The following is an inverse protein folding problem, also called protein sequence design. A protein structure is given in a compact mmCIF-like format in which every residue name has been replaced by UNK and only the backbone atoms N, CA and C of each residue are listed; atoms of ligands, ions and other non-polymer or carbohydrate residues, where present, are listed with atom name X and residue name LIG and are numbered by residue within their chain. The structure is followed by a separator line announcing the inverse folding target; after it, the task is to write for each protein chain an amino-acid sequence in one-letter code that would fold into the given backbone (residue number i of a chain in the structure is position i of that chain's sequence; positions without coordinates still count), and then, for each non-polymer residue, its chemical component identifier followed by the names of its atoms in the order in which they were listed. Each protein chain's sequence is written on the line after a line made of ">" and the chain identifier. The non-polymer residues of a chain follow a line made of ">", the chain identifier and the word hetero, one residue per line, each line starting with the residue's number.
data_IF_641249308077
#
_entry.id   IF_641249308077
#
_cell.length_a   1.000
_cell.length_b   1.000
_cell.length_c   1.000
_cell.angle_alpha   90.00
_cell.angle_beta   90.00
_cell.angle_gamma   90.00
#
_symmetry.space_group_name_H-M   'P 1'
#
loop_
_entity.id
_entity.type
_entity.pdbx_description
1 polymer ?
#
# COMPACT_ATOMS: atom_id res chain seq x y z
N UNK A 1 16.20 -5.28 39.41
CA UNK A 1 17.27 -5.41 38.42
C UNK A 1 19.01 -6.06 38.39
N UNK A 2 18.94 -7.27 38.16
CA UNK A 2 20.43 -7.35 38.93
C UNK A 2 21.38 -7.15 37.12
N UNK A 3 22.22 -6.47 37.39
CA UNK A 3 23.19 -6.15 36.80
C UNK A 3 24.05 -7.16 36.63
N UNK A 4 24.27 -7.56 35.12
CA UNK A 4 25.33 -8.76 34.79
C UNK A 4 26.69 -8.13 34.08
N UNK A 5 27.63 -8.52 34.24
CA UNK A 5 28.34 -7.68 33.89
C UNK A 5 28.83 -8.88 32.86
N UNK A 6 29.70 -8.25 31.55
CA UNK A 6 30.03 -9.08 30.98
C UNK A 6 31.23 -10.33 31.00
N UNK A 7 31.81 -10.28 32.67
CA UNK A 7 32.42 -11.33 32.84
C UNK A 7 31.44 -12.65 32.79
N UNK A 8 30.09 -12.44 33.19
CA UNK A 8 29.69 -13.61 33.74
C UNK A 8 28.98 -13.93 32.14
N UNK A 9 29.39 -13.58 31.17
CA UNK A 9 28.74 -14.38 30.11
C UNK A 9 29.76 -15.77 29.80
N UNK A 10 28.78 -16.72 29.60
CA UNK A 10 29.62 -18.01 29.14
C UNK A 10 30.54 -17.76 27.76
N UNK A 11 31.73 -18.11 28.24
CA UNK A 11 32.86 -18.01 27.32
C UNK A 11 32.59 -19.43 26.64
N UNK A 12 31.68 -19.42 25.65
CA UNK A 12 31.58 -20.65 25.03
C UNK A 12 33.33 -20.19 23.75
N UNK A 13 33.91 -21.54 23.57
CA UNK A 13 34.70 -22.01 22.38
C UNK A 13 34.29 -21.37 21.76
N UNK A 14 35.01 -20.04 21.47
CA UNK A 14 34.72 -19.60 20.00
C UNK A 14 35.59 -20.45 18.87
N UNK A 15 35.22 -21.37 18.18
CA UNK A 15 35.43 -22.31 17.60
C UNK A 15 35.87 -21.36 16.08
N UNK A 16 37.15 -21.11 16.11
CA UNK A 16 37.47 -19.98 15.30
C UNK A 16 37.17 -20.64 13.36
N UNK A 17 36.17 -20.09 12.70
CA UNK A 17 35.66 -20.17 11.43
C UNK A 17 37.40 -19.89 10.69
N UNK A 18 37.54 -21.21 10.25
CA UNK A 18 39.03 -20.90 9.59
C UNK A 18 38.50 -20.13 8.22
N UNK A 19 39.20 -18.86 7.41
CA UNK A 19 38.69 -18.08 6.66
C UNK A 19 38.73 -19.06 5.11
N UNK A 20 38.65 -20.05 5.40
CA UNK A 20 38.50 -20.89 4.18
C UNK A 20 36.57 -21.73 4.49
N UNK A 21 35.93 -21.10 5.08
CA UNK A 21 34.50 -22.06 5.60
C UNK A 21 33.95 -21.00 4.77
N UNK A 22 34.17 -19.73 4.36
CA UNK A 22 33.54 -19.13 3.96
C UNK A 22 33.56 -19.74 1.94
N UNK A 23 32.33 -20.44 2.00
CA UNK A 23 32.50 -20.87 0.54
C UNK A 23 31.50 -19.58 -0.34
N UNK A 24 32.19 -19.16 -1.01
CA UNK A 24 31.73 -18.29 -1.68
C UNK A 24 31.69 -18.78 -3.11
N UNK A 25 30.18 -18.99 -3.64
CA UNK A 25 29.74 -19.83 -4.56
C UNK A 25 29.91 -18.90 -5.64
N UNK A 26 30.33 -18.09 -5.95
CA UNK A 26 30.19 -17.34 -7.43
C UNK A 26 31.81 -17.03 -7.41
N UNK A 27 32.16 -17.15 -8.06
CA UNK A 27 33.91 -16.57 -8.34
C UNK A 27 33.96 -14.94 -8.97
N UNK A 28 34.60 -14.25 -8.37
CA UNK A 28 34.58 -12.70 -8.57
C UNK A 28 34.25 -12.68 -10.58
N UNK A 29 35.23 -13.45 -11.49
CA UNK A 29 34.91 -13.10 -12.63
C UNK A 29 33.58 -13.74 -13.27
N UNK A 30 33.03 -14.54 -12.21
CA UNK A 30 31.71 -14.70 -12.98
C UNK A 30 30.83 -14.01 -12.24
N UNK A 31 30.51 -13.16 -11.27
CA UNK A 31 30.00 -12.19 -10.40
C UNK A 31 29.25 -10.95 -11.55
N UNK A 32 28.00 -10.37 -11.39
CA UNK A 32 27.51 -9.20 -11.55
C UNK A 32 28.33 -7.86 -12.20
N UNK A 33 28.32 -7.03 -13.08
CA UNK A 33 29.51 -6.16 -12.85
C UNK A 33 28.07 -5.46 -12.32
N UNK A 34 28.79 -4.17 -12.41
CA UNK A 34 28.14 -3.27 -11.83
C UNK A 34 27.30 -2.23 -12.79
N UNK A 35 27.27 -2.48 -14.05
CA UNK A 35 26.35 -1.80 -14.88
C UNK A 35 24.97 -2.67 -15.18
N UNK A 36 25.08 -3.77 -14.85
CA UNK A 36 24.18 -5.51 -14.83
C UNK A 36 23.71 -5.26 -13.65
N UNK A 37 24.21 -4.94 -12.75
CA UNK A 37 23.78 -4.57 -11.28
C UNK A 37 22.74 -3.36 -11.42
N UNK A 38 23.14 -2.78 -11.75
CA UNK A 38 22.29 -1.28 -11.99
C UNK A 38 21.12 -0.91 -12.50
N UNK A 39 21.46 -2.37 -13.64
CA UNK A 39 20.07 -2.18 -14.74
C UNK A 39 19.02 -3.55 -14.23
N UNK A 40 19.52 -4.22 -13.81
CA UNK A 40 18.75 -5.21 -12.81
C UNK A 40 17.86 -4.40 -11.93
N UNK A 41 18.64 -4.11 -10.80
CA UNK A 41 17.81 -3.06 -9.81
C UNK A 41 17.15 -2.06 -9.97
N UNK A 42 16.87 -1.56 -11.11
CA UNK A 42 16.31 -0.42 -11.67
C UNK A 42 14.85 -0.87 -12.30
N UNK A 43 15.11 -2.29 -12.94
CA UNK A 43 13.96 -3.00 -13.45
C UNK A 43 12.88 -3.70 -12.06
N UNK A 44 13.80 -3.70 -11.36
CA UNK A 44 12.84 -4.66 -9.52
C UNK A 44 12.19 -3.20 -9.08
N UNK A 45 13.14 -2.10 -9.09
CA UNK A 45 12.24 -0.85 -8.57
C UNK A 45 11.08 -0.27 -9.42
N UNK A 46 11.32 -0.36 -10.78
CA UNK A 46 10.58 0.32 -11.54
C UNK A 46 8.83 -0.60 -11.50
N UNK A 47 9.20 -2.00 -11.13
CA UNK A 47 8.11 -2.78 -11.11
C UNK A 47 7.44 -2.78 -10.22
N UNK A 48 7.90 -2.98 -9.02
CA UNK A 48 7.16 -2.78 -7.73
C UNK A 48 6.89 -1.45 -7.40
N UNK A 49 7.53 -0.10 -8.59
CA UNK A 49 6.97 1.16 -8.41
C UNK A 49 5.59 1.03 -8.97
N UNK A 50 5.66 0.36 -9.97
CA UNK A 50 4.45 0.63 -11.10
C UNK A 50 3.38 -0.43 -10.38
N UNK A 51 3.55 -1.62 -9.17
CA UNK A 51 3.07 -2.28 -8.71
C UNK A 51 1.91 -1.51 -7.69
N UNK A 52 2.30 -0.93 -7.08
CA UNK A 52 2.24 0.33 -6.33
C UNK A 52 1.34 1.46 -6.79
N UNK A 53 1.65 2.03 -7.84
CA UNK A 53 0.15 2.41 -8.41
C UNK A 53 -0.62 2.14 -8.77
N UNK A 54 -0.60 0.56 -9.64
CA UNK A 54 -2.18 0.05 -9.95
C UNK A 54 -2.04 -0.54 -8.72
N UNK A 55 -1.97 -0.94 -7.46
CA UNK A 55 -2.68 -1.60 -6.20
C UNK A 55 -3.37 0.29 -5.94
N UNK A 56 -2.99 1.19 -5.65
CA UNK A 56 -3.23 2.82 -5.51
C UNK A 56 -4.77 2.87 -6.65
N UNK A 57 -4.51 2.54 -7.66
CA UNK A 57 -5.60 2.89 -8.63
C UNK A 57 -6.64 2.23 -8.85
N UNK A 58 -6.87 0.60 -8.29
CA UNK A 58 -7.64 -0.39 -8.08
C UNK A 58 -8.24 -0.21 -6.75
N UNK A 59 -7.36 0.20 -5.79
CA UNK A 59 -8.03 -0.25 -4.19
C UNK A 59 -9.57 0.41 -3.78
N UNK A 60 -10.38 1.47 -4.48
CA UNK A 60 -11.76 1.43 -4.39
C UNK A 60 -12.29 0.40 -5.10
N UNK A 61 -12.24 -0.09 -6.37
CA UNK A 61 -12.78 -0.86 -7.06
C UNK A 61 -12.58 -2.44 -6.66
N UNK A 62 -11.64 -2.75 -5.87
CA UNK A 62 -11.41 -3.79 -4.95
C UNK A 62 -12.54 -4.44 -3.61
N UNK A 63 -13.85 -5.10 -4.14
CA UNK A 63 -14.94 -5.34 -3.08
C UNK A 63 -14.35 -6.11 -2.02
N UNK A 64 -14.36 -7.31 -1.97
CA UNK A 64 -13.13 -8.79 -0.98
C UNK A 64 -12.73 -8.28 -0.09
N UNK A 65 -12.89 -8.08 1.15
CA UNK A 65 -12.73 -6.88 2.13
C UNK A 65 -11.22 -7.78 2.97
N UNK A 66 -10.75 -9.16 2.41
CA UNK A 66 -9.48 -9.71 2.80
C UNK A 66 -8.22 -9.18 1.68
N UNK A 67 -8.95 -9.26 0.86
CA UNK A 67 -7.95 -8.90 -0.56
C UNK A 67 -7.66 -7.35 -0.77
N UNK A 68 -8.23 -6.82 -0.07
CA UNK A 68 -8.23 -5.25 -0.37
C UNK A 68 -7.39 -4.92 0.99
N UNK A 69 -7.13 -5.57 2.25
CA UNK A 69 -6.51 -5.43 3.40
C UNK A 69 -4.99 -6.26 3.20
N UNK A 70 -4.90 -6.96 2.47
CA UNK A 70 -3.49 -7.64 1.77
C UNK A 70 -2.96 -6.72 0.56
N UNK A 71 -3.47 -5.76 -0.34
CA UNK A 71 -2.90 -5.35 -1.43
C UNK A 71 -2.33 -4.40 -1.14
N UNK A 72 -3.16 -3.55 0.07
CA UNK A 72 -2.85 -2.35 0.97
C UNK A 72 -1.28 -2.39 2.18
N UNK A 73 -1.02 -3.86 2.53
CA UNK A 73 -0.68 -4.10 3.29
C UNK A 73 0.91 -4.34 2.01
N UNK A 74 0.74 -5.36 0.75
CA UNK A 74 1.82 -5.50 0.09
C UNK A 74 2.33 -4.08 -0.69
N UNK A 75 0.88 -3.05 -1.04
CA UNK A 75 1.61 -1.46 -1.07
C UNK A 75 2.68 -1.39 -0.69
N UNK A 76 2.62 -1.03 0.88
CA UNK A 76 3.23 -0.92 1.56
C UNK A 76 4.20 -1.58 2.03
N UNK A 77 4.66 -2.59 2.16
CA UNK A 77 5.90 -3.80 1.71
C UNK A 77 6.63 -3.34 0.34
N UNK A 78 6.09 -3.28 -0.78
CA UNK A 78 6.72 -3.01 -2.09
C UNK A 78 7.47 -1.32 -1.95
N UNK A 79 6.66 -0.41 -1.60
CA UNK A 79 7.13 1.02 -0.62
C UNK A 79 8.71 0.88 -0.44
N UNK A 80 8.49 -0.24 0.40
CA UNK A 80 10.35 -0.35 1.62
C UNK A 80 10.98 -0.83 0.94
N UNK A 81 10.50 -1.47 -0.23
CA UNK A 81 11.62 -2.03 -0.87
C UNK A 81 12.17 -1.38 -2.09
N UNK A 82 11.13 -0.59 -2.76
CA UNK A 82 11.36 0.77 -3.55
C UNK A 82 12.33 1.59 -2.99
N UNK A 83 12.18 1.57 -1.48
CA UNK A 83 12.94 2.60 -1.00
C UNK A 83 14.51 2.29 -1.25
N UNK A 84 14.58 0.86 -0.57
CA UNK A 84 15.82 0.27 -0.28
C UNK A 84 16.55 0.11 -1.62
N UNK A 85 16.10 -0.09 -2.68
CA UNK A 85 15.94 0.08 -4.17
C UNK A 85 16.92 1.88 -4.71
N UNK A 86 15.40 2.34 -4.32
CA UNK A 86 16.14 3.68 -4.85
C UNK A 86 17.44 4.43 -4.26
N UNK A 87 17.33 4.23 -2.90
CA UNK A 87 18.88 4.69 -1.90
C UNK A 87 20.47 3.52 -2.40
N UNK A 88 19.91 2.25 -3.07
CA UNK A 88 21.23 1.70 -3.85
C UNK A 88 21.19 2.18 -4.89
N UNK A 89 20.40 2.43 -5.86
CA UNK A 89 20.85 3.03 -7.02
C UNK A 89 21.93 4.44 -7.01
N UNK A 90 21.18 5.23 -5.57
CA UNK A 90 21.76 6.07 -5.98
C UNK A 90 23.24 6.23 -5.18
N UNK A 91 23.58 5.21 -4.07
CA UNK A 91 24.84 4.65 -3.95
C UNK A 91 25.49 4.43 -5.12
N UNK A 92 25.30 3.67 -5.98
CA UNK A 92 26.00 3.46 -6.69
C UNK A 92 26.24 4.11 -8.52
N UNK A 93 25.26 5.07 -8.10
CA UNK A 93 25.80 6.12 -9.14
C UNK A 93 25.38 6.04 -10.19
N UNK A 94 23.89 5.00 -10.25
CA UNK A 94 22.41 4.92 -11.61
C UNK A 94 22.34 6.33 -12.16
N UNK A 95 22.42 6.31 -13.31
CA UNK A 95 22.13 7.97 -13.83
C UNK A 95 20.94 7.84 -14.59
N UNK A 96 20.55 7.01 -14.21
CA UNK A 96 18.60 6.95 -14.79
C UNK A 96 17.60 6.12 -14.28
N UNK A 97 17.69 5.98 -13.07
CA UNK A 97 17.10 5.33 -11.75
C UNK A 97 15.45 5.39 -11.73
N UNK A 98 15.08 6.58 -12.31
CA UNK A 98 13.40 6.98 -12.80
C UNK A 98 12.64 6.67 -14.37
N UNK A 99 14.06 6.46 -14.87
CA UNK A 99 13.48 6.29 -16.54
C UNK A 99 12.84 4.54 -16.54
N UNK A 100 11.85 4.38 -17.23
CA UNK A 100 11.31 3.09 -17.58
C UNK A 100 13.07 1.95 -18.21
N UNK A 101 13.12 1.12 -17.66
CA UNK A 101 14.02 0.87 -18.41
C UNK A 101 13.56 -0.55 -19.68
N UNK A 102 12.82 -0.77 -20.19
CA UNK A 102 12.07 -1.14 -21.48
C UNK A 102 10.48 -1.52 -21.61
N UNK A 103 10.63 -0.93 -22.89
CA UNK A 103 9.21 -0.65 -23.53
C UNK A 103 8.41 -1.84 -23.11
N UNK A 104 8.67 -2.57 -23.33
CA UNK A 104 8.00 -4.15 -23.21
C UNK A 104 7.76 -4.58 -21.63
N UNK A 105 8.24 -4.50 -20.84
CA UNK A 105 7.73 -4.08 -19.11
C UNK A 105 7.11 -3.21 -18.92
N UNK A 106 7.25 -1.88 -19.87
CA UNK A 106 6.38 -0.95 -19.17
C UNK A 106 5.02 -1.42 -19.84
N UNK A 107 5.15 -1.69 -20.88
CA UNK A 107 3.54 -2.37 -21.69
C UNK A 107 3.03 -2.94 -20.71
N UNK A 108 3.70 -4.43 -20.26
CA UNK A 108 3.00 -5.28 -19.39
C UNK A 108 2.42 -4.71 -18.36
N UNK A 109 3.13 -3.55 -17.91
CA UNK A 109 2.78 -2.88 -16.11
C UNK A 109 1.38 -2.12 -16.31
N UNK A 110 1.54 -1.44 -17.75
CA UNK A 110 0.45 -0.53 -17.92
C UNK A 110 -0.62 -1.31 -18.33
N UNK A 111 -0.73 -2.54 -19.13
CA UNK A 111 -1.70 -3.01 -19.55
C UNK A 111 -2.52 -3.56 -17.73
N UNK A 112 -2.00 -3.90 -16.78
CA UNK A 112 -2.41 -4.54 -15.30
C UNK A 112 -3.53 -3.62 -14.94
N UNK A 113 -3.75 -2.17 -15.05
CA UNK A 113 -4.58 -1.69 -14.78
C UNK A 113 -6.06 -2.00 -15.66
N UNK A 114 -5.96 -2.94 -16.95
CA UNK A 114 -7.13 -2.80 -17.83
C UNK A 114 -7.49 -4.34 -17.35
N UNK A 115 -7.49 -4.67 -15.99
CA UNK A 115 -8.09 -5.88 -15.61
C UNK A 115 -9.68 -5.94 -15.82
N UNK A 116 -9.95 -7.45 -15.98
CA UNK A 116 -11.54 -7.30 -16.20
C UNK A 116 -12.32 -6.89 -14.79
N UNK A 117 -11.56 -7.53 -13.74
CA UNK A 117 -12.28 -7.43 -12.43
C UNK A 117 -11.32 -7.37 -11.44
N UNK A 118 -11.29 -7.72 -10.10
CA UNK A 118 -10.44 -8.08 -9.03
C UNK A 118 -9.54 -9.43 -9.43
N UNK A 119 -9.96 -10.16 -9.48
CA UNK A 119 -10.02 -11.46 -9.72
C UNK A 119 -8.62 -11.55 -10.38
N UNK A 120 -9.14 -10.92 -11.62
CA UNK A 120 -8.05 -10.74 -13.50
C UNK A 120 -6.72 -9.89 -12.62
N UNK A 121 -7.13 -8.96 -11.69
CA UNK A 121 -5.87 -8.48 -11.53
C UNK A 121 -4.74 -8.69 -10.73
N UNK A 122 -5.30 -9.44 -9.35
CA UNK A 122 -4.92 -10.24 -8.55
C UNK A 122 -4.26 -11.37 -8.81
N UNK A 123 -4.38 -12.38 -9.88
CA UNK A 123 -4.09 -13.27 -10.38
C UNK A 123 -3.02 -13.00 -11.68
N UNK A 124 -3.46 -11.85 -12.07
CA UNK A 124 -1.84 -11.02 -12.71
C UNK A 124 -0.71 -10.80 -12.17
N UNK A 125 -0.57 -9.83 -10.96
CA UNK A 125 0.10 -9.50 -9.96
C UNK A 125 0.72 -10.70 -9.16
N UNK A 126 0.17 -11.67 -8.49
CA UNK A 126 0.19 -12.72 -7.91
C UNK A 126 0.56 -14.24 -8.20
N UNK A 127 -0.04 -14.21 -9.29
CA UNK A 127 0.31 -15.94 -9.98
C UNK A 127 1.30 -15.72 -11.18
N UNK A 128 1.69 -14.47 -11.73
CA UNK A 128 2.42 -14.06 -12.62
C UNK A 128 3.67 -13.59 -12.43
N UNK A 129 3.42 -11.63 -11.87
CA UNK A 129 4.35 -10.71 -11.69
C UNK A 129 5.09 -11.24 -10.60
N UNK A 130 4.42 -11.61 -9.31
CA UNK A 130 5.26 -11.70 -8.21
C UNK A 130 6.54 -13.02 -8.29
N UNK A 131 5.58 -13.99 -8.96
CA UNK A 131 6.11 -15.20 -9.05
C UNK A 131 7.76 -15.09 -10.02
N UNK A 132 7.61 -13.90 -10.85
CA UNK A 132 8.40 -13.57 -12.00
C UNK A 132 9.98 -12.86 -11.25
N UNK A 133 9.25 -11.61 -10.34
CA UNK A 133 9.85 -10.93 -9.63
C UNK A 133 10.97 -11.74 -8.80
N UNK A 134 10.57 -12.62 -7.92
CA UNK A 134 10.90 -13.85 -6.98
C UNK A 134 12.13 -14.56 -7.47
N UNK A 135 12.02 -14.68 -8.86
CA UNK A 135 12.99 -16.18 -9.77
C UNK A 135 14.17 -14.78 -10.37
N UNK A 136 13.59 -13.81 -10.61
CA UNK A 136 14.66 -12.64 -10.97
C UNK A 136 15.64 -11.72 -9.48
N UNK A 137 15.08 -12.12 -8.63
CA UNK A 137 15.82 -11.24 -7.12
C UNK A 137 16.41 -12.89 -7.07
N UNK A 138 16.03 -13.91 -6.75
CA UNK A 138 16.72 -15.22 -6.82
C UNK A 138 18.19 -15.28 -7.70
N UNK A 139 17.51 -15.42 -9.10
CA UNK A 139 19.05 -15.64 -9.93
C UNK A 139 19.80 -13.86 -9.43
N UNK A 140 19.51 -13.34 -9.38
CA UNK A 140 20.30 -11.81 -9.07
C UNK A 140 21.34 -11.61 -7.68
N UNK A 141 20.81 -12.49 -6.51
CA UNK A 141 21.58 -13.29 -5.54
C UNK A 141 22.46 -14.09 -5.56
N UNK A 142 22.07 -14.95 -6.72
CA UNK A 142 23.09 -16.24 -6.70
C UNK A 142 24.19 -15.36 -7.34
N UNK A 143 24.03 -14.70 -8.50
CA UNK A 143 25.30 -13.77 -9.10
C UNK A 143 25.87 -13.08 -8.85
N UNK A 144 25.66 -12.48 -7.61
CA UNK A 144 25.92 -11.65 -6.93
C UNK A 144 27.29 -12.01 -6.54
N UNK A 145 28.58 -11.55 -6.57
CA UNK A 145 29.77 -11.80 -5.45
C UNK A 145 29.57 -10.86 -4.07
N UNK A 146 29.16 -11.45 -3.19
CA UNK A 146 28.98 -11.07 -2.27
C UNK A 146 29.94 -9.51 -1.43
N UNK A 147 31.24 -10.01 -1.59
CA UNK A 147 32.44 -9.24 -0.78
C UNK A 147 32.26 -7.60 -1.92
N UNK A 148 32.10 -7.45 -2.93
CA UNK A 148 31.62 -6.48 -4.24
C UNK A 148 30.15 -6.00 -3.89
N UNK A 149 29.28 -6.52 -3.32
CA UNK A 149 28.09 -5.58 -3.32
C UNK A 149 27.31 -6.64 -2.86
N UNK A 150 27.45 -6.68 -1.03
CA UNK A 150 26.61 -7.13 0.20
C UNK A 150 25.40 -6.17 0.28
N UNK A 151 25.40 -4.60 0.02
CA UNK A 151 24.53 -4.32 0.07
C UNK A 151 23.33 -4.61 -0.49
N UNK A 152 23.24 -4.26 -1.80
CA UNK A 152 22.55 -5.22 -2.70
C UNK A 152 21.82 -6.41 -2.70
N UNK A 153 22.65 -7.27 -2.19
CA UNK A 153 21.98 -8.89 -1.54
C UNK A 153 20.77 -8.45 -0.33
N UNK A 154 21.63 -7.48 0.61
CA UNK A 154 21.05 -7.39 1.72
C UNK A 154 19.63 -6.76 1.25
N UNK A 155 19.65 -5.99 0.56
CA UNK A 155 18.09 -5.47 -0.15
C UNK A 155 17.14 -6.74 -0.80
N UNK A 156 17.72 -7.55 -1.43
CA UNK A 156 17.36 -8.30 -2.18
C UNK A 156 16.52 -9.41 -1.37
N UNK A 157 17.41 -9.83 -0.30
CA UNK A 157 16.55 -10.95 0.63
C UNK A 157 15.28 -10.01 1.45
N UNK A 158 15.54 -8.85 1.61
CA UNK A 158 14.50 -8.07 2.39
C UNK A 158 13.39 -8.49 1.60
N UNK A 159 13.54 -8.05 0.67
CA UNK A 159 12.21 -7.92 -0.78
C UNK A 159 11.70 -9.33 -0.57
N UNK A 160 12.95 -10.10 -1.08
CA UNK A 160 12.13 -11.90 -1.26
C UNK A 160 11.43 -12.35 0.23
N UNK A 161 11.91 -12.08 1.27
CA UNK A 161 11.23 -12.36 2.03
C UNK A 161 9.48 -11.98 2.56
N UNK A 162 9.45 -10.52 2.82
CA UNK A 162 7.96 -9.84 1.94
C UNK A 162 7.39 -10.68 1.04
N UNK A 163 8.17 -10.50 -0.48
CA UNK A 163 7.09 -11.30 -1.56
C UNK A 163 6.70 -12.55 -1.51
N UNK A 164 7.79 -13.70 -0.97
CA UNK A 164 7.37 -15.08 -0.47
C UNK A 164 5.75 -14.78 0.25
N UNK A 165 6.19 -13.99 1.74
CA UNK A 165 4.78 -13.65 2.60
C UNK A 165 3.59 -13.19 1.74
N UNK A 166 3.52 -12.02 1.20
CA UNK A 166 2.49 -11.76 0.26
C UNK A 166 1.86 -13.02 -0.24
N UNK A 167 2.93 -14.22 -1.42
CA UNK A 167 2.24 -15.27 -1.91
C UNK A 167 1.46 -16.12 -0.66
N UNK A 168 2.22 -16.12 0.07
CA UNK A 168 1.30 -16.79 1.18
C UNK A 168 0.26 -16.78 1.80
N UNK A 169 -0.11 -15.20 2.26
CA UNK A 169 -1.15 -14.77 2.81
C UNK A 169 -2.37 -14.56 1.23
N UNK A 170 -1.66 -14.64 0.25
CA UNK A 170 -2.88 -14.31 -0.93
C UNK A 170 -3.62 -15.28 -1.46
N UNK A 171 -2.57 -16.37 -1.33
CA UNK A 171 -2.71 -17.64 -1.79
C UNK A 171 -4.25 -18.62 -1.49
N UNK A 172 -4.27 -18.84 -0.44
CA UNK A 172 -4.85 -18.77 0.05
C UNK A 172 -6.49 -18.38 -0.38
N UNK A 173 -6.57 -16.84 -0.32
CA UNK A 173 -7.86 -16.14 -0.75
C UNK A 173 -8.07 -16.49 -1.91
N UNK A 174 -7.56 -15.99 -2.70
CA UNK A 174 -7.72 -16.87 -4.29
C UNK A 174 -8.14 -18.26 -4.71
N UNK A 175 -7.17 -18.99 -3.86
CA UNK A 175 -7.92 -20.53 -3.81
C UNK A 175 -9.16 -20.77 -3.28
N UNK A 176 -9.84 -19.65 -2.22
CA UNK A 176 -11.27 -19.81 -1.73
C UNK A 176 -12.03 -19.14 -3.06
N UNK A 177 -11.61 -17.79 -3.41
CA UNK A 177 -12.23 -17.82 -4.50
C UNK A 177 -12.48 -18.45 -5.76
N UNK A 178 -11.56 -19.29 -6.47
CA UNK A 178 -11.96 -20.25 -7.33
C UNK A 178 -12.58 -21.32 -7.12
N UNK A 179 -12.31 -22.15 -5.46
CA UNK A 179 -13.40 -23.18 -4.85
C UNK A 179 -15.12 -22.56 -5.01
N UNK A 180 -15.19 -21.01 -4.64
CA UNK A 180 -16.52 -20.58 -4.75
C UNK A 180 -16.93 -20.00 -6.07
N UNK A 181 -16.19 -20.51 -7.05
CA UNK A 181 -16.25 -20.05 -8.45
C UNK A 181 -16.59 -18.44 -8.68
N UNK A 182 -15.77 -17.82 -8.07
CA UNK A 182 -15.74 -16.11 -8.32
C UNK A 182 -14.72 -16.08 -9.40
N UNK A 183 -13.55 -16.34 -9.33
CA UNK A 183 -12.39 -16.66 -10.35
C UNK A 183 -13.42 -16.89 -11.82
N UNK A 184 -13.52 -15.64 -12.88
CA UNK A 184 -14.27 -16.23 -14.22
C UNK A 184 -13.44 -16.64 -15.25
N UNK A 185 -13.81 -16.80 -16.59
CA UNK A 185 -12.82 -17.26 -17.30
C UNK A 185 -12.05 -16.48 -18.09
N UNK A 186 -12.48 -14.99 -17.53
CA UNK A 186 -12.52 -13.49 -18.44
C UNK A 186 -11.10 -13.04 -17.31
N UNK A 187 -11.07 -13.59 -16.40
CA UNK A 187 -9.49 -13.30 -15.01
C UNK A 187 -8.48 -14.43 -15.62
N UNK A 188 -9.09 -15.68 -15.97
CA UNK A 188 -7.86 -16.20 -16.41
C UNK A 188 -7.30 -16.19 -17.94
N UNK A 189 -8.24 -15.62 -18.56
CA UNK A 189 -7.52 -15.20 -20.02
C UNK A 189 -6.95 -14.31 -19.76
N UNK A 190 -6.53 -13.34 -18.60
CA UNK A 190 -6.42 -11.71 -18.21
C UNK A 190 -4.99 -12.19 -17.66
N UNK A 191 -4.56 -13.36 -16.91
CA UNK A 191 -4.04 -13.78 -16.16
C UNK A 191 -2.67 -14.42 -17.46
N UNK A 192 -3.28 -15.31 -18.52
CA UNK A 192 -2.42 -15.72 -19.35
C UNK A 192 -2.26 -14.70 -20.16
N UNK A 193 -2.62 -13.95 -21.13
CA UNK A 193 -2.55 -12.38 -21.50
C UNK A 193 -1.24 -12.21 -20.82
N UNK A 194 -1.58 -11.37 -19.64
CA UNK A 194 -0.28 -10.91 -18.04
C UNK A 194 1.18 -11.43 -18.71
N UNK A 195 1.14 -12.32 -18.50
CA UNK A 195 2.36 -13.93 -18.68
C UNK A 195 2.55 -13.87 -19.85
N UNK A 196 1.88 -13.91 -20.91
CA UNK A 196 2.24 -13.79 -22.40
C UNK A 196 3.39 -12.13 -22.14
N UNK A 197 3.00 -11.38 -21.87
CA UNK A 197 3.36 -9.88 -21.86
C UNK A 197 4.97 -9.83 -21.35
N UNK A 198 4.82 -10.24 -19.89
CA UNK A 198 5.85 -10.93 -19.14
C UNK A 198 6.79 -11.31 -19.80
N UNK A 199 6.69 -12.66 -20.41
CA UNK A 199 7.51 -13.06 -21.42
C UNK A 199 7.81 -12.48 -22.45
N UNK A 200 7.14 -11.85 -23.07
CA UNK A 200 7.60 -11.09 -24.78
C UNK A 200 8.47 -9.73 -23.78
N UNK A 201 8.68 -9.77 -22.29
CA UNK A 201 9.42 -8.58 -22.13
C UNK A 201 10.92 -9.61 -20.98
N UNK A 202 11.13 -10.55 -21.53
CA UNK A 202 11.88 -11.35 -21.37
C UNK A 202 11.68 -12.01 -19.48
N UNK A 203 10.63 -11.47 -18.53
CA UNK A 203 10.38 -12.04 -17.85
C UNK A 203 10.81 -10.27 -16.82
N UNK A 204 10.89 -10.21 -15.98
CA UNK A 204 11.25 -9.07 -15.07
C UNK A 204 12.82 -8.72 -14.85
N UNK A 205 13.12 -10.05 -14.67
CA UNK A 205 14.77 -9.37 -15.34
C UNK A 205 15.38 -8.67 -17.11
N UNK A 206 14.49 -9.23 -17.47
CA UNK A 206 14.71 -9.00 -19.11
C UNK A 206 16.02 -10.02 -19.44
N UNK A 207 16.85 -10.77 -18.63
CA UNK A 207 17.47 -11.79 -18.88
C UNK A 207 16.55 -13.30 -19.89
N UNK A 208 15.10 -13.50 -19.58
CA UNK A 208 14.90 -14.41 -20.41
C UNK A 208 14.85 -14.38 -21.61
N UNK A 209 14.05 -15.54 -22.70
CA UNK A 209 14.60 -15.81 -23.89
C UNK A 209 12.49 -15.04 -24.11
N UNK A 210 13.11 -13.87 -25.08
CA UNK A 210 11.25 -13.43 -25.43
C UNK A 210 10.89 -14.23 -26.39
N UNK A 211 9.22 -13.78 -26.50
CA UNK A 211 8.87 -14.29 -27.50
C UNK A 211 8.65 -13.32 -28.35
N UNK A 212 8.56 -13.67 -30.35
CA UNK A 212 9.17 -12.79 -31.26
C UNK A 212 8.51 -11.76 -31.55
N UNK A 213 6.87 -11.94 -30.75
CA UNK A 213 6.06 -10.85 -31.07
C UNK A 213 5.53 -10.75 -29.52
N UNK A 214 4.52 -9.42 -29.63
CA UNK A 214 3.59 -8.84 -28.51
C UNK A 214 2.47 -10.15 -28.62
N UNK A 215 1.60 -10.26 -27.47
CA UNK A 215 0.55 -11.16 -27.93
C UNK A 215 -0.83 -10.19 -27.73
N UNK A 216 -1.84 -10.01 -28.56
CA UNK A 216 -3.05 -9.52 -28.50
C UNK A 216 -3.84 -9.27 -27.47
N UNK A 217 -4.46 -7.50 -27.02
CA UNK A 217 -5.08 -8.04 -26.09
C UNK A 217 -6.43 -8.80 -25.95
N UNK A 218 -6.92 -9.38 -25.27
CA UNK A 218 -8.31 -10.52 -25.14
C UNK A 218 -8.99 -9.43 -25.20
N UNK A 219 -10.51 -10.05 -25.25
CA UNK A 219 -11.60 -9.48 -26.03
C UNK A 219 -12.16 -8.82 -24.23
N UNK A 220 -11.95 -9.60 -23.22
CA UNK A 220 -12.15 -9.15 -21.88
C UNK A 220 -11.03 -7.94 -21.15
N UNK A 221 -10.40 -7.10 -22.08
CA UNK A 221 -9.85 -6.24 -21.14
C UNK A 221 -10.95 -4.80 -21.52
N UNK A 222 -10.37 -4.71 -20.24
CA UNK A 222 -11.51 -3.13 -19.55
C UNK A 222 -10.77 -2.05 -19.70
N UNK A 223 -11.19 -1.01 -20.77
CA UNK A 223 -10.60 0.05 -20.35
C UNK A 223 -10.53 0.90 -18.64
N UNK A 224 -9.23 1.53 -18.05
CA UNK A 224 -8.96 1.75 -16.86
C UNK A 224 -9.76 3.05 -16.73
N UNK A 225 -10.81 3.34 -16.07
CA UNK A 225 -11.48 4.31 -15.58
C UNK A 225 -10.69 4.89 -14.21
N UNK A 226 -10.63 6.14 -13.54
CA UNK A 226 -10.45 6.39 -12.24
C UNK A 226 -11.67 5.91 -11.10
N UNK A 227 -11.58 5.56 -10.52
CA UNK A 227 -12.89 5.37 -9.80
C UNK A 227 -13.16 6.39 -9.18
N UNK A 228 -14.46 7.05 -9.03
CA UNK A 228 -15.50 8.06 -8.70
C UNK A 228 -16.22 6.96 -7.13
N UNK A 229 -16.35 6.28 -7.44
CA UNK A 229 -17.26 5.10 -6.22
C UNK A 229 -16.03 3.96 -5.86
N UNK A 230 -16.44 3.69 -4.44
CA UNK A 230 -15.41 2.80 -3.89
C UNK A 230 -17.05 1.41 -3.90
N UNK A 231 -15.94 0.37 -4.09
CA UNK A 231 -16.75 -0.82 -3.84
C UNK A 231 -16.38 -1.30 -2.32
N UNK A 232 -17.48 -2.09 -1.63
CA UNK A 232 -17.40 -3.04 -0.67
C UNK A 232 -17.70 -4.68 -0.53
N UNK A 233 -17.35 -5.33 0.16
CA UNK A 233 -17.52 -6.45 0.33
C UNK A 233 -19.16 -6.74 0.44
N UNK A 234 -19.96 -8.11 0.12
CA UNK A 234 -21.00 -8.31 0.28
C UNK A 234 -21.60 -8.42 0.90
N UNK A 235 -20.73 -8.89 2.16
CA UNK A 235 -21.18 -9.19 3.96
C UNK A 235 -21.31 -7.88 4.59
N UNK A 236 -20.96 -6.47 3.74
CA UNK A 236 -20.88 -5.07 4.71
C UNK A 236 -22.62 -5.18 4.66
N UNK A 237 -23.44 -5.09 5.59
CA UNK A 237 -24.99 -4.58 5.23
C UNK A 237 -25.28 -3.49 5.57
N UNK A 238 -24.28 -2.51 6.26
CA UNK A 238 -25.21 -1.02 6.26
C UNK A 238 -24.34 0.28 5.41
N UNK A 239 -24.74 0.22 4.26
CA UNK A 239 -23.94 0.92 3.20
C UNK A 239 -24.36 2.21 2.74
N UNK A 240 -25.32 2.60 3.22
CA UNK A 240 -25.84 3.83 3.13
C UNK A 240 -26.19 4.30 4.63
N UNK A 241 -25.78 4.36 5.57
CA UNK A 241 -25.50 5.46 6.89
C UNK A 241 -25.62 6.65 7.08
N UNK A 242 -26.29 7.32 7.42
CA UNK A 242 -26.65 8.55 8.02
C UNK A 242 -25.99 8.23 9.17
N UNK A 243 -24.95 9.86 9.77
CA UNK A 243 -24.07 9.89 10.66
C UNK A 243 -25.45 9.29 11.51
N UNK A 244 -24.93 8.25 12.72
CA UNK A 244 -25.38 7.84 13.75
C UNK A 244 -25.84 9.12 14.77
N UNK A 245 -26.82 8.97 15.70
CA UNK A 245 -26.62 9.34 17.10
C UNK A 245 -25.31 9.03 17.92
N UNK A 246 -24.76 10.73 18.41
CA UNK A 246 -23.82 10.28 18.95
C UNK A 246 -24.53 9.86 20.51
N UNK A 247 -23.61 8.97 21.32
CA UNK A 247 -23.80 8.21 22.96
C UNK A 247 -24.26 9.21 23.39
N UNK A 248 -24.94 9.03 24.65
CA UNK A 248 -24.77 10.22 25.66
C UNK A 248 -23.55 10.35 26.68
N UNK A 249 -23.50 11.50 27.55
CA UNK A 249 -22.30 11.74 28.03
C UNK A 249 -21.18 10.75 28.21
N UNK A 250 -22.24 10.44 29.10
CA UNK A 250 -21.86 9.50 30.28
C UNK A 250 -21.84 7.90 30.18
N UNK A 251 -22.21 7.56 28.78
CA UNK A 251 -21.97 6.15 28.28
C UNK A 251 -20.51 6.06 27.89
N UNK A 252 -19.78 5.32 28.45
CA UNK A 252 -18.56 4.88 27.81
C UNK A 252 -18.83 3.82 27.48
N UNK A 253 -19.37 2.34 27.72
CA UNK A 253 -19.38 1.62 26.41
C UNK A 253 -20.27 1.70 25.11
N UNK A 254 -21.25 2.73 24.86
CA UNK A 254 -22.17 3.20 23.77
C UNK A 254 -20.41 3.93 23.17
N UNK A 255 -19.61 4.95 23.48
CA UNK A 255 -18.67 5.55 22.75
C UNK A 255 -17.82 4.84 22.59
N UNK A 256 -17.52 3.62 23.29
CA UNK A 256 -16.11 3.17 23.11
C UNK A 256 -16.52 1.36 21.58
N UNK A 257 -17.78 1.44 21.55
CA UNK A 257 -18.75 0.60 20.46
C UNK A 257 -18.62 1.85 19.20
N UNK A 258 -19.21 3.04 19.13
CA UNK A 258 -19.07 3.96 18.35
C UNK A 258 -17.79 4.55 17.60
N UNK A 259 -16.73 4.50 18.60
CA UNK A 259 -15.25 4.52 18.30
C UNK A 259 -14.81 3.03 17.16
N UNK A 260 -14.95 2.35 17.57
CA UNK A 260 -14.56 1.14 16.84
C UNK A 260 -15.12 1.15 15.60
N UNK A 261 -16.58 1.69 15.76
CA UNK A 261 -17.55 1.10 14.35
C UNK A 261 -16.60 1.89 13.34
N UNK A 262 -16.22 3.27 13.75
CA UNK A 262 -15.65 4.02 13.21
C UNK A 262 -14.16 3.91 12.48
N UNK A 263 -13.18 3.46 13.20
CA UNK A 263 -12.20 2.59 12.58
C UNK A 263 -12.52 1.82 11.66
N UNK A 264 -13.95 1.23 11.80
CA UNK A 264 -13.89 -0.02 10.69
C UNK A 264 -14.01 0.66 9.25
N UNK A 265 -14.62 2.22 9.84
CA UNK A 265 -14.95 2.83 8.06
C UNK A 265 -13.48 3.42 7.71
N UNK A 266 -12.69 3.56 8.24
CA UNK A 266 -11.00 4.47 7.70
C UNK A 266 -10.41 3.64 6.58
N UNK A 267 -10.91 2.38 5.89
CA UNK A 267 -10.68 1.85 4.61
C UNK A 267 -11.22 3.13 3.72
N UNK A 268 -11.82 4.42 3.64
CA UNK A 268 -11.93 5.16 3.18
C UNK A 268 -11.07 6.01 3.06
N UNK A 269 -10.57 6.60 4.20
CA UNK A 269 -9.57 7.41 4.07
C UNK A 269 -7.73 6.91 3.21
N UNK A 270 -8.04 5.50 3.85
CA UNK A 270 -6.88 4.60 2.36
C UNK A 270 -7.30 4.65 1.09
N UNK A 271 -8.16 4.41 0.68
CA UNK A 271 -9.02 5.02 -0.59
C UNK A 271 -8.63 6.10 -1.30
N UNK A 272 -8.94 7.36 -0.25
CA UNK A 272 -8.80 8.63 -0.53
C UNK A 272 -7.09 9.09 -1.00
N UNK A 273 -6.59 8.20 -0.08
CA UNK A 273 -5.26 8.67 -0.33
C UNK A 273 -4.13 7.66 -1.50
N UNK A 274 -5.19 6.83 -1.85
CA UNK A 274 -4.79 5.67 -2.72
C UNK A 274 -4.98 6.29 -4.30
N UNK A 275 -6.16 6.95 -4.48
CA UNK A 275 -6.71 7.95 -5.36
C UNK A 275 -5.73 9.00 -5.30
N UNK A 276 -5.48 9.82 -4.61
CA UNK A 276 -4.42 10.78 -4.55
C UNK A 276 -3.02 10.50 -5.07
N UNK A 277 -2.43 9.25 -4.97
CA UNK A 277 -1.36 8.70 -4.81
C UNK A 277 -1.03 8.56 -6.58
N UNK A 278 -2.31 7.61 -6.87
CA UNK A 278 -2.46 7.76 -8.30
C UNK A 278 -2.38 8.66 -9.51
N UNK A 279 -3.64 9.30 -9.02
CA UNK A 279 -3.49 10.45 -9.92
C UNK A 279 -2.28 11.64 -10.09
N UNK A 280 -1.30 12.01 -8.79
CA UNK A 280 -0.22 12.76 -9.08
C UNK A 280 1.40 11.51 -9.16
N UNK A 281 1.09 11.13 -10.31
CA UNK A 281 2.63 10.46 -10.29
C UNK A 281 3.76 11.15 -10.55
N UNK A 282 3.35 12.58 -10.78
CA UNK A 282 4.58 12.80 -11.23
C UNK A 282 5.49 13.70 -9.67
N UNK A 283 4.80 13.19 -8.68
CA UNK A 283 4.94 13.63 -7.73
C UNK A 283 6.65 12.50 -6.81
N UNK A 284 7.65 13.76 -6.54
CA UNK A 284 8.68 12.69 -6.00
C UNK A 284 8.75 11.99 -5.23
N UNK A 285 9.62 11.07 -5.43
CA UNK A 285 9.74 9.23 -4.53
C UNK A 285 9.37 9.34 -3.04
N UNK A 286 9.70 10.37 -2.52
CA UNK A 286 9.59 10.84 -1.16
C UNK A 286 7.79 10.94 -0.62
N UNK A 287 7.40 11.60 -1.85
CA UNK A 287 5.88 11.66 -1.57
C UNK A 287 5.11 10.19 -1.76
N UNK A 288 5.34 9.38 -2.91
CA UNK A 288 4.62 8.34 -2.83
C UNK A 288 4.98 7.37 -1.86
N UNK A 289 6.43 7.31 -1.17
CA UNK A 289 6.48 6.54 0.00
C UNK A 289 6.05 7.11 1.59
N UNK A 290 5.68 8.30 1.70
CA UNK A 290 5.06 8.58 3.08
C UNK A 290 3.33 8.32 2.81
N UNK A 291 3.03 8.86 1.32
CA UNK A 291 1.58 7.91 1.06
C UNK A 291 0.98 6.84 1.25
N UNK A 292 2.12 6.07 0.34
CA UNK A 292 2.15 4.56 0.74
C UNK A 292 2.26 3.94 2.50
N UNK A 293 2.66 4.56 3.30
CA UNK A 293 2.48 4.67 4.59
C UNK A 293 1.41 4.94 5.16
N UNK A 294 0.80 6.28 4.95
CA UNK A 294 -0.51 6.93 5.11
C UNK A 294 -1.49 5.94 4.68
N UNK A 295 -1.62 5.29 3.59
CA UNK A 295 -2.76 4.63 2.90
C UNK A 295 -2.62 3.29 3.80
N UNK A 296 -1.74 2.58 4.29
CA UNK A 296 -1.22 1.60 5.00
C UNK A 296 -1.63 1.49 6.45
N UNK A 297 -1.55 2.95 7.22
CA UNK A 297 -2.10 3.22 8.58
C UNK A 297 -3.59 3.23 9.00
N UNK A 298 -4.00 3.79 7.52
CA UNK A 298 -5.73 3.97 7.92
C UNK A 298 -6.22 2.73 7.35
N UNK A 299 -5.77 1.63 6.43
CA UNK A 299 -5.72 0.23 6.82
C UNK A 299 -5.96 -0.83 7.39
N UNK A 300 -4.50 -0.38 8.85
CA UNK A 300 -4.24 -1.13 10.12
C UNK A 300 -5.29 -0.15 11.12
N UNK A 301 -6.22 1.28 11.13
CA UNK A 301 -7.00 1.66 11.77
C UNK A 301 -8.15 0.81 11.92
N UNK A 302 -8.30 0.66 10.35
CA UNK A 302 -9.86 -0.22 9.43
C UNK A 302 -9.41 -1.53 10.40
N UNK A 303 -8.24 -2.18 10.69
CA UNK A 303 -8.46 -3.44 11.04
C UNK A 303 -8.03 -3.42 12.89
N UNK A 304 -7.85 -2.62 13.20
CA UNK A 304 -8.15 -2.00 14.66
C UNK A 304 -9.37 -2.21 14.94
N UNK A 305 -10.08 -1.55 14.52
CA UNK A 305 -11.76 -1.90 14.49
C UNK A 305 -12.51 -2.49 14.44
N UNK A 306 -12.22 -3.60 13.41
CA UNK A 306 -12.63 -5.01 13.17
C UNK A 306 -12.19 -6.12 13.90
N UNK A 307 -11.22 -6.08 14.61
CA UNK A 307 -10.36 -7.07 15.26
C UNK A 307 -11.20 -7.01 16.84
N UNK A 308 -11.12 -5.49 17.40
CA UNK A 308 -12.03 -4.86 18.67
C UNK A 308 -13.20 -5.70 18.40
N UNK A 309 -14.06 -5.54 17.44
CA UNK A 309 -15.57 -5.65 17.29
C UNK A 309 -15.67 -7.29 17.29
N UNK A 310 -14.68 -8.15 16.81
CA UNK A 310 -14.27 -9.41 16.50
C UNK A 310 -14.13 -9.96 18.15
N UNK A 311 -13.17 -9.31 18.80
CA UNK A 311 -12.91 -9.32 20.23
C UNK A 311 -14.27 -9.51 21.11
N UNK A 312 -15.26 -8.65 20.73
CA UNK A 312 -16.13 -8.36 21.74
C UNK A 312 -17.68 -8.86 21.20
N UNK A 313 -17.31 -10.33 20.44
CA UNK A 313 -18.56 -11.01 19.85
C UNK A 313 -19.47 -9.86 18.83
N UNK A 314 -19.37 -8.91 18.15
CA UNK A 314 -19.54 -8.15 17.57
C UNK A 314 -19.51 -8.47 16.37
N UNK A 315 -20.53 -8.36 15.25
CA UNK A 315 -19.92 -8.66 13.98
C UNK A 315 -19.74 -7.76 13.23
N UNK A 316 -18.38 -7.02 12.97
CA UNK A 316 -17.22 -6.35 12.15
C UNK A 316 -18.18 -5.60 10.75
N UNK A 317 -18.94 -6.58 9.84
CA UNK A 317 -19.70 -6.23 8.94
C UNK A 317 -21.23 -5.72 8.92
N UNK A 318 -21.56 -4.87 10.33
CA UNK A 318 -22.33 -4.40 10.34
C UNK A 318 -22.47 -2.91 10.77
N UNK A 319 -21.05 -2.41 10.40
CA UNK A 319 -20.48 -1.39 10.65
C UNK A 319 -20.82 -0.44 9.84
N UNK A 320 -21.43 0.94 9.85
CA UNK A 320 -21.85 2.19 8.91
C UNK A 320 -20.51 2.02 8.15
N UNK A 321 -21.08 1.83 6.71
CA UNK A 321 -19.88 2.46 5.25
C UNK A 321 -20.08 3.24 4.79
N UNK A 322 -19.88 4.68 5.02
CA UNK A 322 -20.21 5.80 4.89
C UNK A 322 -19.72 6.00 2.98
N UNK A 323 -20.11 5.20 2.28
CA UNK A 323 -19.23 5.62 0.60
C UNK A 323 -19.58 6.88 0.32
N UNK A 324 -21.00 7.34 0.47
CA UNK A 324 -20.60 8.63 -0.38
C UNK A 324 -19.71 9.52 -0.05
N UNK A 325 -19.61 9.17 1.14
CA UNK A 325 -18.01 10.25 1.83
C UNK A 325 -17.13 10.04 0.91
N UNK A 326 -16.51 9.02 0.49
CA UNK A 326 -15.69 9.06 -0.83
C UNK A 326 -15.99 9.57 -2.06
N UNK A 327 -17.37 9.18 -2.17
CA UNK A 327 -17.84 10.00 -3.64
C UNK A 327 -17.63 11.23 -3.66
N UNK A 328 -18.05 12.18 -2.49
CA UNK A 328 -18.34 13.26 -2.77
C UNK A 328 -16.17 14.09 -2.58
N UNK A 329 -15.72 13.09 -1.99
CA UNK A 329 -13.84 13.68 -1.93
C UNK A 329 -13.48 13.13 -3.76
N UNK A 330 -13.80 12.25 -3.87
CA UNK A 330 -13.60 12.03 -5.44
C UNK A 330 -13.66 12.99 -6.71
N UNK A 331 -14.51 14.28 -6.23
CA UNK A 331 -14.83 15.18 -7.26
C UNK A 331 -13.91 15.80 -7.17
N UNK A 332 -12.97 16.21 -6.14
CA UNK A 332 -12.39 17.13 -5.67
C UNK A 332 -10.92 16.92 -6.53
N UNK A 333 -9.99 17.75 -6.46
CA UNK A 333 -8.63 17.86 -7.06
C UNK A 333 -7.62 17.29 -6.66
N UNK A 334 -7.07 16.55 -6.70
CA UNK A 334 -5.96 15.52 -5.77
C UNK A 334 -5.79 16.47 -4.40
N UNK A 335 -5.19 17.60 -4.66
CA UNK A 335 -4.53 18.03 -3.74
C UNK A 335 -5.82 18.78 -2.56
N UNK A 336 -6.81 18.79 -2.99
CA UNK A 336 -7.53 19.50 -2.30
C UNK A 336 -8.30 18.17 -1.46
N UNK A 337 -8.36 16.95 -2.09
CA UNK A 337 -8.54 15.52 -1.47
C UNK A 337 -7.58 15.35 -0.40
N UNK A 338 -6.30 15.81 -0.49
CA UNK A 338 -5.25 15.48 0.68
C UNK A 338 -5.55 16.38 1.48
N UNK A 339 -5.57 17.33 1.27
CA UNK A 339 -5.62 18.91 2.32
C UNK A 339 -7.22 18.60 3.57
N UNK A 340 -8.13 18.24 2.85
CA UNK A 340 -9.15 17.87 3.45
C UNK A 340 -9.24 16.88 4.63
N UNK A 341 -8.51 15.91 3.85
CA UNK A 341 -8.10 14.45 4.56
C UNK A 341 -6.97 15.21 5.97
N UNK A 342 -5.82 15.73 5.83
CA UNK A 342 -4.52 15.70 6.93
C UNK A 342 -5.16 16.70 6.96
N UNK A 343 -5.60 17.96 7.14
CA UNK A 343 -5.85 19.43 7.64
C UNK A 343 -6.76 19.08 8.32
N UNK A 344 -8.00 18.50 7.57
CA UNK A 344 -9.33 18.67 8.49
C UNK A 344 -10.03 17.81 8.94
N UNK A 345 -10.02 16.24 8.58
CA UNK A 345 -10.39 15.44 9.51
C UNK A 345 -9.46 15.09 10.12
N UNK A 346 -8.23 14.52 10.34
CA UNK A 346 -7.34 13.90 10.73
C UNK A 346 -6.80 15.23 11.86
N UNK A 347 -6.77 16.77 12.01
CA UNK A 347 -6.33 17.42 12.60
C UNK A 347 -7.35 17.88 13.99
N UNK A 348 -9.01 17.96 13.81
CA UNK A 348 -10.01 17.65 13.89
C UNK A 348 -10.59 16.56 14.81
N UNK A 349 -9.55 15.50 14.81
CA UNK A 349 -10.04 14.29 15.87
C UNK A 349 -9.28 14.38 16.99
N UNK A 350 -7.93 15.06 17.07
CA UNK A 350 -7.02 14.76 18.07
C UNK A 350 -8.05 15.15 19.62
N UNK A 351 -8.64 16.26 19.22
CA UNK A 351 -9.57 16.15 21.01
C UNK A 351 -10.16 15.29 21.42
N UNK A 352 -10.90 14.92 21.04
CA UNK A 352 -11.75 13.71 20.76
C UNK A 352 -11.05 12.23 20.99
N UNK A 353 -9.79 11.63 20.33
CA UNK A 353 -9.03 10.43 20.51
C UNK A 353 -8.53 10.71 21.44
N UNK A 354 -7.49 12.16 22.32
CA UNK A 354 -6.93 12.59 23.47
C UNK A 354 -7.95 11.67 24.72
N UNK A 355 -9.37 12.71 25.02
CA UNK A 355 -10.45 12.20 26.28
C UNK A 355 -10.55 10.60 25.60
N UNK A 356 -10.57 9.82 24.54
CA UNK A 356 -10.84 8.45 24.76
C UNK A 356 -9.58 7.61 25.31
N UNK A 357 -8.51 8.34 24.92
CA UNK A 357 -7.25 7.68 25.95
C UNK A 357 -7.51 7.61 27.12
N UNK A 358 -8.21 8.90 27.84
CA UNK A 358 -8.26 8.80 29.41
C UNK A 358 -9.29 8.53 29.86
N UNK A 359 -10.19 8.25 28.71
CA UNK A 359 -11.73 7.23 29.52
C UNK A 359 -11.40 5.66 29.46
N UNK A 360 -10.70 5.27 28.31
CA UNK A 360 -9.76 3.54 28.44
C UNK A 360 -9.17 3.16 29.90
N UNK A 361 -8.18 4.59 30.01
CA UNK A 361 -7.21 4.31 31.48
C UNK A 361 -8.41 4.23 32.48
N UNK A 362 -9.10 5.11 32.61
CA UNK A 362 -9.84 5.29 33.65
C UNK A 362 -11.04 4.20 33.96
N UNK A 363 -11.11 3.32 32.51
CA UNK A 363 -12.03 1.95 32.97
C UNK A 363 -10.92 0.70 32.77
N UNK A 364 -9.88 0.85 32.78
CA UNK A 364 -8.66 -0.19 32.83
C UNK A 364 -9.12 -0.89 31.50
N UNK A 365 -9.54 -0.67 30.42
CA UNK A 365 -9.29 -1.32 28.94
C UNK A 365 -8.04 -0.72 28.13
N UNK A 366 -7.10 -1.41 28.33
CA UNK A 366 -5.76 -1.68 28.16
C UNK A 366 -5.53 -1.79 26.68
N UNK A 367 -6.47 -2.48 25.93
CA UNK A 367 -6.10 -3.09 24.49
C UNK A 367 -7.10 -1.20 23.77
N UNK A 368 -8.03 -1.08 24.28
CA UNK A 368 -8.70 0.07 23.14
C UNK A 368 -7.83 0.75 23.92
N UNK A 369 -6.87 1.15 24.99
CA UNK A 369 -6.35 2.56 25.03
C UNK A 369 -4.77 2.33 24.36
N UNK A 370 -4.66 1.41 23.70
CA UNK A 370 -3.27 1.08 22.91
C UNK A 370 -3.56 1.46 21.68
N UNK A 371 -5.29 0.76 21.09
CA UNK A 371 -5.27 1.22 19.65
C UNK A 371 -5.43 2.88 19.65
N UNK A 372 -6.06 3.55 20.65
CA UNK A 372 -6.04 4.76 20.23
C UNK A 372 -5.20 5.30 20.58
N UNK A 373 -3.78 5.03 21.29
CA UNK A 373 -2.27 5.60 21.08
C UNK A 373 -1.75 5.11 19.88
N UNK A 374 -2.02 4.52 19.37
CA UNK A 374 -0.93 4.28 17.70
C UNK A 374 -1.77 4.91 16.50
N UNK A 375 -2.94 4.57 16.53
CA UNK A 375 -3.81 5.87 15.88
C UNK A 375 -3.24 7.50 15.83
N UNK A 376 -3.31 7.91 17.42
CA UNK A 376 -2.94 9.09 17.61
C UNK A 376 -1.18 9.27 16.90
N UNK A 377 -0.52 8.51 17.26
CA UNK A 377 0.76 8.88 16.59
C UNK A 377 0.81 8.40 15.14
N UNK A 378 0.16 7.59 14.40
CA UNK A 378 0.34 7.34 12.86
C UNK A 378 -0.84 8.72 12.31
N UNK A 379 -1.86 9.50 13.18
CA UNK A 379 -2.49 10.73 12.74
C UNK A 379 -1.22 11.44 12.96
N UNK A 380 -0.76 12.10 13.52
CA UNK A 380 0.63 13.27 13.80
C UNK A 380 1.58 12.97 12.60
N UNK A 381 1.65 11.58 12.44
CA UNK A 381 2.38 11.29 11.27
C UNK A 381 1.70 12.19 9.95
N UNK A 382 0.63 11.86 9.54
CA UNK A 382 -0.23 12.05 8.83
C UNK A 382 -0.42 13.38 8.09
N UNK A 383 -0.59 14.09 9.82
CA UNK A 383 -0.53 15.74 9.72
C UNK A 383 0.64 16.29 8.89
N UNK A 384 1.68 15.67 9.47
CA UNK A 384 2.98 16.00 9.34
C UNK A 384 3.15 15.99 7.58
N UNK A 385 2.88 14.80 7.17
CA UNK A 385 2.76 14.96 5.41
C UNK A 385 2.02 15.38 4.59
N UNK A 386 1.00 15.82 4.98
CA UNK A 386 -0.08 17.05 4.87
C UNK A 386 1.06 18.07 4.77
N UNK A 387 1.24 18.82 5.64
CA UNK A 387 2.19 19.93 5.65
C UNK A 387 3.03 19.96 5.10
N UNK A 388 3.96 18.96 4.70
CA UNK A 388 5.15 18.89 3.87
C UNK A 388 4.82 18.75 2.60
N UNK A 389 3.70 18.16 2.09
CA UNK A 389 3.75 17.83 0.23
C UNK A 389 2.72 18.87 -0.19
N UNK A 390 1.59 19.23 0.67
CA UNK A 390 0.71 20.07 0.17
C UNK A 390 1.32 21.11 -0.74
N UNK A 391 2.13 21.81 -0.08
CA UNK A 391 2.57 23.13 -1.33
C UNK A 391 3.22 22.75 -2.81
N UNK A 392 3.87 21.18 -2.69
CA UNK A 392 4.63 20.79 -4.01
C UNK A 392 3.08 20.40 -5.19
N UNK A 393 1.95 19.90 -4.17
CA UNK A 393 0.89 19.60 -4.67
C UNK A 393 0.27 20.71 -5.17
N UNK A 394 0.37 21.98 -4.41
CA UNK A 394 -0.92 23.59 -5.06
C UNK A 394 0.22 23.47 -6.18
N UNK A 395 1.52 23.90 -5.97
CA UNK A 395 2.72 23.99 -7.48
C UNK A 395 2.34 23.05 -8.21
N UNK A 396 2.14 21.85 -7.89
CA UNK A 396 2.10 21.07 -9.46
C UNK A 396 0.40 20.94 -9.74
N UNK A 397 -0.27 21.39 -9.49
CA UNK A 397 -1.80 21.69 -10.07
C UNK A 397 -1.85 23.27 -10.55
N UNK A 398 -0.85 23.90 -10.62
CA UNK A 398 -0.78 25.06 -11.49
C UNK A 398 -1.99 26.63 -10.29
N UNK A 399 -1.94 25.78 -8.93
CA UNK A 399 -2.81 27.08 -8.45
C UNK A 399 -2.06 27.54 -7.83
N UNK A 400 -2.28 29.32 -7.26
CA UNK A 400 -1.28 30.46 -7.15
C UNK A 400 -1.38 30.40 -5.54
N UNK A 401 -2.42 29.92 -4.91
CA UNK A 401 -2.94 30.18 -3.50
C UNK A 401 -1.83 29.95 -2.80
N UNK A 402 -1.48 30.77 -1.46
CA UNK A 402 -0.74 30.17 -0.56
C UNK A 402 -0.90 28.82 -0.10
N UNK A 403 -0.39 28.25 0.92
CA UNK A 403 -0.45 27.08 1.55
C UNK A 403 -1.69 27.10 2.67
N UNK A 404 -1.35 28.40 3.07
CA UNK A 404 -2.64 28.91 4.36
C UNK A 404 -3.65 29.38 3.26
N UNK A 405 -3.92 30.60 2.40
CA UNK A 405 -5.45 30.33 1.50
C UNK A 405 -5.85 28.76 1.15
N UNK A 406 -4.97 28.43 0.28
CA UNK A 406 -5.72 27.15 0.08
C UNK A 406 -6.18 25.75 1.29
N UNK A 407 -5.37 25.97 2.33
CA UNK A 407 -6.51 24.74 3.42
C UNK A 407 -7.21 25.88 3.63
N UNK A 408 -7.56 27.10 3.98
CA UNK A 408 -8.48 27.94 4.67
C UNK A 408 -9.68 27.38 3.53
N UNK A 409 -9.52 27.82 2.12
CA UNK A 409 -10.41 27.29 1.30
C UNK A 409 -11.14 26.22 0.83
N UNK A 410 -10.21 24.96 1.77
CA UNK A 410 -10.25 23.70 1.79
C UNK A 410 -11.27 23.35 3.07
N UNK A 411 -10.89 23.90 4.34
CA UNK A 411 -11.70 23.85 5.57
C UNK A 411 -13.13 24.36 5.41
N UNK A 412 -13.25 25.62 4.57
CA UNK A 412 -14.74 25.72 4.38
C UNK A 412 -15.53 24.89 3.72
N UNK A 413 -15.36 24.34 2.54
CA UNK A 413 -15.68 23.29 1.59
C UNK A 413 -15.62 22.67 2.86
N UNK A 414 -14.82 21.41 3.69
CA UNK A 414 -14.87 20.75 4.57
C UNK A 414 -15.87 20.76 5.40
N UNK A 415 -16.14 22.35 6.04
CA UNK A 415 -16.85 22.74 7.02
C UNK A 415 -18.50 22.78 6.99
N UNK A 416 -18.43 23.35 5.59
CA UNK A 416 -20.26 23.74 5.16
C UNK A 416 -20.68 22.66 4.54
N UNK A 417 -19.81 21.09 3.92
CA UNK A 417 -20.44 20.03 3.40
C UNK A 417 -20.15 19.39 4.62
N UNK A 418 -19.24 18.40 4.86
CA UNK A 418 -18.36 17.43 5.46
C UNK A 418 -19.13 17.54 7.40
N UNK A 419 -19.07 18.42 7.87
CA UNK A 419 -19.02 18.57 8.91
C UNK A 419 -20.96 19.02 8.91
N UNK A 420 -21.30 19.33 8.57
CA UNK A 420 -22.81 19.73 8.29
C UNK A 420 -23.46 18.52 8.01
N UNK A 421 -22.85 17.36 7.15
CA UNK A 421 -23.65 16.13 6.80
C UNK A 421 -23.91 16.69 5.43
N UNK A 422 -23.79 17.89 4.48
CA UNK A 422 -24.81 18.56 3.71
C UNK A 422 -23.91 18.55 1.95
N UNK A 423 -22.77 16.64 2.40
CA UNK A 423 -22.41 16.97 0.88
C UNK A 423 -22.98 17.26 -0.66
N UNK A 424 -22.45 17.93 -1.52
CA UNK A 424 -22.90 18.38 -2.50
C UNK A 424 -22.41 16.87 -3.76
N UNK A 425 -22.90 16.15 -4.42
CA UNK A 425 -22.49 14.93 -5.13
C UNK A 425 -23.14 15.66 -6.49
N UNK A 426 -22.29 15.76 -7.76
CA UNK A 426 -22.85 16.25 -8.57
C UNK A 426 -22.76 14.35 -8.88
N UNK A 427 -24.27 14.28 -9.79
CA UNK A 427 -24.74 13.36 -10.39
C UNK A 427 -24.71 13.90 -12.49
N UNK A 428 -23.63 13.32 -12.53
CA UNK A 428 -23.45 12.68 -14.21
C UNK A 428 -24.46 11.47 -14.80
#
# INVERSE_FOLDING_TARGET
>A
MKTITLSELPTGQATRLSPSSIVVSTTPSEALDIDANRRLLNRYRFVQHEGMRILAGWLPRVATFELKCEMSRTLWEDALHVNALYLRLREIQSPAFQKPTDDALVTAMNEMLHAPDEFGLFLALYRVLTPSLIAALVSHETATFPNSDLPSVHAIKHALLDLRGQLERLEPLLAEAERAGKISEAARSWETYIRELVAFAGGVSGLEKRSARPPAPPACRVEFKVPLEAKRDERFTNLAADLEQMPGEDDYDGHTVEEFERYSTEMLAAETVGLVMFLVPSMPWEFQFDTARHLYDEVRHCLMGYEWMRGHDMNPFTSPQYLHIFKWRSQFPPVMQYCMLTMGNEVHAFPYRHRRVEAHQKSGDVLSEQFVRYDIADETQHVRFGKRWLPELIKQSGDKRSLEQYTEDALKVWHEQYRTGKLTINVE
#
